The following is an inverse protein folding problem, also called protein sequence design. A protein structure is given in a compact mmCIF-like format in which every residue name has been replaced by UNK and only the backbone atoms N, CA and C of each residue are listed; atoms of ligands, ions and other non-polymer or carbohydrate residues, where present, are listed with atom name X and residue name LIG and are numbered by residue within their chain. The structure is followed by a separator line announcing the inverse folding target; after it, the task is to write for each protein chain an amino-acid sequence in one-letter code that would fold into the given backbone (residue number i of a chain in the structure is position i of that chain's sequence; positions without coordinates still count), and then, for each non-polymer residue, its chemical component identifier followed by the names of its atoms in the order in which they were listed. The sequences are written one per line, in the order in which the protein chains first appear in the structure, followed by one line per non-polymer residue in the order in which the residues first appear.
data_IF_615851088986
#
_entry.id   IF_615851088986
#
_cell.length_a   1.000
_cell.length_b   1.000
_cell.length_c   1.000
_cell.angle_alpha   90.00
_cell.angle_beta   90.00
_cell.angle_gamma   90.00
#
_symmetry.space_group_name_H-M   'P 1'
#
loop_
_entity.id
_entity.type
_entity.pdbx_description
1 polymer ?
#
# COMPACT_ATOMS: atom_id res chain seq x y z
N UNK A 1 -6.13 26.31 8.20
CA UNK A 1 -5.84 24.87 8.05
C UNK A 1 -4.79 24.42 9.11
N UNK A 2 -5.76 23.99 10.34
CA UNK A 2 -4.61 23.54 11.42
C UNK A 2 -3.29 22.78 10.72
N UNK A 3 -1.98 22.28 11.77
CA UNK A 3 -1.14 22.09 11.14
C UNK A 3 -1.65 20.33 10.73
N UNK A 4 -1.91 19.57 11.92
CA UNK A 4 -2.63 18.40 11.43
C UNK A 4 -3.53 18.49 10.11
N UNK A 5 -4.17 18.98 9.52
CA UNK A 5 -4.23 19.06 8.29
C UNK A 5 -3.46 18.36 6.82
N UNK A 6 -1.94 19.20 6.91
CA UNK A 6 -1.39 19.19 6.39
C UNK A 6 -0.72 17.78 6.74
N UNK A 7 -0.10 17.41 7.90
CA UNK A 7 0.52 16.39 8.32
C UNK A 7 -0.28 15.05 7.98
N UNK A 8 -1.78 15.08 7.73
CA UNK A 8 -3.02 13.86 7.88
C UNK A 8 -2.64 13.49 6.12
N UNK A 9 -2.54 14.90 4.94
CA UNK A 9 -2.35 14.43 4.20
C UNK A 9 -0.85 13.67 3.37
N UNK A 10 0.23 14.29 4.13
CA UNK A 10 1.72 14.00 3.83
C UNK A 10 1.39 12.50 4.61
N UNK A 11 1.10 11.89 5.81
CA UNK A 11 0.76 10.61 6.27
C UNK A 11 0.27 9.70 5.44
N UNK A 12 -1.11 9.89 4.37
CA UNK A 12 -1.92 9.10 3.71
C UNK A 12 -0.69 9.15 2.56
N UNK A 13 -0.51 10.12 1.90
CA UNK A 13 0.62 10.08 0.60
C UNK A 13 1.72 8.92 0.80
N UNK A 14 1.95 9.10 2.31
CA UNK A 14 3.57 7.89 2.28
C UNK A 14 2.95 6.69 2.63
N UNK A 15 1.77 6.55 3.23
CA UNK A 15 0.94 5.39 3.68
C UNK A 15 0.72 4.57 2.14
N UNK A 16 -0.01 5.60 1.00
CA UNK A 16 0.20 4.99 0.03
C UNK A 16 1.04 4.51 -0.99
N UNK A 17 2.18 5.45 -0.92
CA UNK A 17 3.63 4.95 -1.42
C UNK A 17 4.47 3.94 -0.94
N UNK A 18 4.30 3.54 0.54
CA UNK A 18 4.77 2.71 1.43
C UNK A 18 4.00 1.36 0.57
N UNK A 19 2.71 1.12 0.80
CA UNK A 19 1.92 -0.03 0.41
C UNK A 19 2.18 -0.76 -0.56
N UNK A 20 1.89 0.32 -1.51
CA UNK A 20 2.38 0.13 -3.12
C UNK A 20 3.60 -0.62 -3.55
N UNK A 21 4.74 0.03 -2.35
CA UNK A 21 6.32 -0.10 -2.96
C UNK A 21 6.21 -2.24 -2.36
N UNK A 22 5.59 -1.93 -1.47
CA UNK A 22 6.02 -3.42 -0.43
C UNK A 22 5.28 -4.20 -1.24
N UNK A 23 4.01 -4.21 -1.52
CA UNK A 23 2.94 -5.06 -2.42
C UNK A 23 3.20 -5.55 -3.72
N UNK A 24 4.36 -4.45 -4.79
CA UNK A 24 5.12 -4.74 -5.82
C UNK A 24 6.39 -5.54 -5.41
N UNK A 25 6.91 -5.13 -4.44
CA UNK A 25 8.44 -5.51 -3.74
C UNK A 25 7.96 -7.03 -3.87
N UNK A 26 7.00 -7.73 -3.00
CA UNK A 26 6.08 -8.91 -2.54
C UNK A 26 5.99 -9.47 -4.22
N UNK A 27 5.33 -9.29 -5.03
CA UNK A 27 5.00 -9.77 -6.16
C UNK A 27 5.91 -10.00 -7.53
N UNK A 28 6.93 -9.39 -7.31
CA UNK A 28 8.60 -9.19 -8.01
C UNK A 28 9.42 -10.00 -7.49
N UNK A 29 8.88 -10.55 -6.32
CA UNK A 29 9.90 -11.77 -5.04
C UNK A 29 11.34 -11.03 -4.67
N UNK A 30 10.97 -9.26 -4.79
CA UNK A 30 12.24 -8.52 -4.46
C UNK A 30 12.25 -8.82 -2.83
N UNK A 31 11.40 -8.68 -2.22
CA UNK A 31 10.89 -8.89 -0.98
C UNK A 31 10.59 -10.00 -0.47
N UNK A 32 11.30 -10.67 -0.11
CA UNK A 32 10.77 -11.93 0.85
C UNK A 32 10.68 -12.02 2.11
N UNK A 33 9.62 -13.00 2.48
CA UNK A 33 9.17 -12.62 3.73
C UNK A 33 9.55 -13.48 5.05
N UNK A 34 10.30 -13.79 5.54
CA UNK A 34 10.83 -15.40 5.90
C UNK A 34 10.02 -16.07 6.70
N UNK A 35 9.72 -17.27 6.39
CA UNK A 35 8.63 -18.14 6.99
C UNK A 35 7.77 -18.44 6.57
N UNK A 36 6.96 -17.32 5.22
CA UNK A 36 6.22 -17.71 4.18
C UNK A 36 6.40 -18.01 2.73
N UNK A 37 6.03 -19.16 2.20
CA UNK A 37 6.05 -19.53 1.51
C UNK A 37 5.99 -18.45 -0.19
N UNK A 38 6.58 -18.75 -1.04
CA UNK A 38 6.94 -17.27 -2.01
C UNK A 38 5.30 -17.47 -2.54
N UNK A 39 4.35 -18.33 -3.22
CA UNK A 39 3.22 -18.02 -3.67
C UNK A 39 2.09 -17.71 -2.75
N UNK A 40 2.52 -17.45 -1.32
CA UNK A 40 1.72 -16.61 -0.39
C UNK A 40 1.88 -15.34 -0.56
N UNK A 41 3.09 -15.14 -0.34
CA UNK A 41 3.73 -13.89 -0.85
C UNK A 41 3.43 -13.14 -1.75
N UNK A 42 3.08 -13.55 -2.86
CA UNK A 42 2.71 -13.23 -3.67
C UNK A 42 1.25 -12.67 -4.32
N UNK A 43 0.49 -13.87 -3.71
CA UNK A 43 -0.94 -13.51 -3.24
C UNK A 43 -0.73 -12.29 -2.30
N UNK A 44 -0.59 -11.97 -1.17
CA UNK A 44 -0.54 -10.88 -0.51
C UNK A 44 -0.53 -9.74 -1.36
N UNK A 45 1.29 -9.61 -2.12
CA UNK A 45 1.63 -8.62 -2.52
C UNK A 45 0.26 -8.19 -3.50
N UNK A 46 -0.39 -8.65 -4.34
CA UNK A 46 -1.88 -8.79 -4.76
C UNK A 46 -2.78 -8.25 -4.23
N UNK A 47 -2.89 -8.28 -2.72
CA UNK A 47 -3.92 -7.81 -2.04
C UNK A 47 -3.75 -6.43 -1.40
N UNK A 48 -2.31 -6.33 -1.32
CA UNK A 48 -1.91 -5.40 -1.03
C UNK A 48 -2.28 -4.13 -1.99
N UNK A 49 -1.91 -4.71 -3.40
CA UNK A 49 -2.02 -3.66 -4.40
C UNK A 49 -2.93 -3.55 -4.93
N UNK A 50 -3.89 -4.27 -4.97
CA UNK A 50 -5.19 -3.80 -5.07
C UNK A 50 -6.10 -2.96 -4.11
N UNK A 51 -6.10 -3.30 -3.15
CA UNK A 51 -6.14 -2.75 -1.72
C UNK A 51 -6.10 -1.51 -1.94
N UNK A 52 -4.72 -1.06 -1.91
CA UNK A 52 -3.84 0.30 -2.06
C UNK A 52 -4.74 1.17 -3.31
N UNK A 53 -5.15 0.66 -4.42
CA UNK A 53 -5.67 1.05 -5.44
C UNK A 53 -6.90 1.55 -4.93
N UNK A 54 -7.47 0.05 -4.48
CA UNK A 54 -9.21 0.91 -4.31
C UNK A 54 -9.15 1.86 -3.25
N UNK A 55 -8.22 1.99 -2.19
CA UNK A 55 -8.47 2.75 -1.03
C UNK A 55 -8.27 4.13 -1.68
N UNK A 56 -7.41 4.79 -2.74
CA UNK A 56 -6.85 5.48 -3.47
C UNK A 56 -7.86 6.31 -4.29
N UNK A 57 -8.56 5.32 -4.85
CA UNK A 57 -10.09 5.65 -5.75
C UNK A 57 -11.01 6.04 -4.53
N UNK A 58 -11.13 5.47 -3.52
CA UNK A 58 -12.08 5.72 -2.62
C UNK A 58 -12.07 7.24 -1.86
N UNK A 59 -10.61 7.27 -1.35
CA UNK A 59 -10.17 8.58 -0.83
C UNK A 59 -10.43 9.89 -2.14
N UNK A 60 -10.53 9.46 -3.38
CA UNK A 60 -10.95 10.77 -4.30
C UNK A 60 -12.16 10.98 -4.61
N UNK A 61 -12.86 9.93 -4.62
CA UNK A 61 -14.64 9.98 -5.08
C UNK A 61 -15.42 10.19 -3.61
N UNK A 62 -15.29 9.64 -2.73
CA UNK A 62 -15.10 10.20 -1.16
C UNK A 62 -14.65 11.04 -0.26
N UNK A 63 -15.21 12.66 -1.17
CA UNK A 63 -14.55 13.63 -0.49
C UNK A 63 -15.64 13.75 0.77
#
# INVERSE_FOLDING_TARGET
MSNAGLMGIVAWIVGVLVSLAVGFGMIGQTLTVPFIPEVITVIAGWVVVIGAVIGVIMAIFAK
#
